data_IF_234816811245
#
_entry.id   IF_234816811245
#
_cell.length_a   1.000
_cell.length_b   1.000
_cell.length_c   1.000
_cell.angle_alpha   90.00
_cell.angle_beta   90.00
_cell.angle_gamma   90.00
#
_symmetry.space_group_name_H-M   'P 1'
#
loop_
_entity.id
_entity.type
_entity.pdbx_description
1 polymer ?
#
# COMPACT_ATOMS: atom_id res chain seq x y z
N UNK A 1 -4.84 -24.57 -13.99
CA UNK A 1 -4.29 -25.37 -14.79
C UNK A 1 -2.68 -25.06 -16.04
N UNK A 2 -2.48 -24.18 -16.38
CA UNK A 2 -1.66 -23.46 -17.75
C UNK A 2 -0.60 -22.57 -16.85
N UNK A 3 -0.73 -22.62 -15.99
CA UNK A 3 0.63 -21.67 -15.27
C UNK A 3 1.44 -22.45 -14.50
N UNK A 4 1.72 -23.40 -14.55
CA UNK A 4 2.47 -24.71 -13.19
C UNK A 4 3.49 -24.78 -14.16
N UNK A 5 3.69 -24.52 -15.67
CA UNK A 5 4.82 -25.03 -16.74
C UNK A 5 5.66 -23.93 -16.98
N UNK A 6 5.52 -22.83 -16.67
CA UNK A 6 6.79 -21.52 -17.13
C UNK A 6 7.51 -21.77 -15.67
N UNK A 7 8.99 -21.64 -15.91
CA UNK A 7 9.25 -21.30 -14.42
C UNK A 7 9.94 -19.88 -14.33
N UNK A 8 9.12 -19.41 -14.44
CA UNK A 8 9.09 -17.99 -14.09
C UNK A 8 9.45 -17.71 -12.14
N UNK A 9 10.42 -16.58 -11.90
CA UNK A 9 10.33 -16.82 -10.21
C UNK A 9 9.19 -16.25 -9.52
N UNK A 10 8.64 -16.26 -8.36
CA UNK A 10 7.57 -15.76 -7.92
C UNK A 10 8.06 -13.91 -8.12
N UNK A 11 9.46 -13.56 -8.00
CA UNK A 11 9.86 -12.26 -7.90
C UNK A 11 9.01 -11.56 -9.30
N UNK A 12 9.58 -12.55 -10.48
CA UNK A 12 9.18 -11.91 -11.83
C UNK A 12 7.94 -11.51 -12.00
N UNK A 13 7.01 -12.42 -11.56
CA UNK A 13 5.33 -12.33 -11.97
C UNK A 13 5.17 -11.21 -10.89
N UNK A 14 5.77 -11.20 -9.74
CA UNK A 14 5.74 -10.08 -9.05
C UNK A 14 5.98 -8.03 -9.66
N UNK A 15 7.16 -8.36 -9.90
CA UNK A 15 7.96 -7.06 -10.52
C UNK A 15 6.83 -6.97 -11.80
N UNK A 16 6.68 -7.86 -12.45
CA UNK A 16 5.51 -7.64 -13.67
C UNK A 16 4.11 -7.20 -13.32
N UNK A 17 3.92 -7.13 -12.13
CA UNK A 17 2.29 -6.84 -11.55
C UNK A 17 2.70 -4.99 -11.00
N UNK A 18 4.02 -5.53 -9.80
CA UNK A 18 4.42 -3.81 -9.40
C UNK A 18 4.11 -2.76 -10.43
N UNK A 19 5.16 -3.00 -11.93
CA UNK A 19 5.48 -2.04 -12.90
C UNK A 19 4.35 -1.61 -13.44
N UNK A 20 3.10 -1.85 -14.01
CA UNK A 20 1.78 -1.43 -14.20
C UNK A 20 1.05 -0.83 -13.19
N UNK A 21 0.84 -1.28 -12.12
CA UNK A 21 0.50 -0.46 -10.71
C UNK A 21 0.80 0.98 -10.63
N UNK A 22 2.31 0.81 -10.31
CA UNK A 22 3.28 1.86 -9.94
C UNK A 22 2.69 2.56 -11.04
N UNK A 23 2.98 2.21 -13.05
CA UNK A 23 2.62 3.64 -13.40
C UNK A 23 0.87 3.97 -13.38
N UNK A 24 -0.25 3.12 -13.14
CA UNK A 24 -1.39 4.00 -12.58
C UNK A 24 -1.22 4.30 -11.42
N UNK A 25 -0.38 3.71 -10.34
CA UNK A 25 -0.15 4.97 -9.00
C UNK A 25 0.15 6.43 -9.49
N UNK A 26 1.24 6.13 -10.13
CA UNK A 26 1.58 7.78 -10.88
C UNK A 26 0.81 8.56 -11.53
N UNK A 27 -0.05 8.08 -12.19
CA UNK A 27 -0.61 8.75 -12.92
C UNK A 27 -2.17 9.41 -12.18
N UNK A 28 -2.30 8.49 -11.26
CA UNK A 28 -3.07 8.88 -10.45
C UNK A 28 -3.37 9.87 -9.47
N UNK A 29 -1.61 9.63 -8.84
CA UNK A 29 -1.42 11.03 -7.85
C UNK A 29 -1.39 11.98 -8.63
N UNK A 30 -0.59 11.91 -10.07
CA UNK A 30 -0.45 13.41 -10.58
C UNK A 30 -1.78 13.93 -10.99
N UNK A 31 -2.69 13.44 -11.37
CA UNK A 31 -4.12 13.63 -11.82
C UNK A 31 -4.79 14.16 -10.21
N UNK A 32 -5.00 13.75 -9.32
CA UNK A 32 -5.35 14.18 -7.56
C UNK A 32 -4.33 15.40 -7.28
N UNK A 33 -2.77 15.63 -7.77
CA UNK A 33 -2.54 16.62 -7.29
C UNK A 33 -2.75 17.66 -8.23
N UNK A 34 -2.97 17.48 -9.02
CA UNK A 34 -3.40 18.80 -10.45
C UNK A 34 -4.78 19.37 -9.95
N UNK A 35 -5.38 18.21 -9.88
CA UNK A 35 -7.37 18.62 -9.45
C UNK A 35 -6.70 19.12 -8.03
N UNK A 36 -6.27 19.07 -7.10
CA UNK A 36 -6.27 19.56 -5.66
C UNK A 36 -5.46 21.04 -5.55
N UNK A 37 -4.82 21.17 -6.61
CA UNK A 37 -3.83 22.24 -7.12
C UNK A 37 -4.44 23.67 -7.71
N UNK A 38 -5.20 22.89 -9.00
CA UNK A 38 -6.00 23.57 -9.93
C UNK A 38 -7.90 24.36 -9.39
N UNK A 39 -7.98 23.12 -8.89
CA UNK A 39 -9.30 23.40 -8.26
C UNK A 39 -9.91 23.71 -7.13
N UNK A 40 -9.15 22.77 -6.09
CA UNK A 40 -8.82 23.29 -4.49
C UNK A 40 -7.87 24.33 -4.57
N UNK A 41 -7.02 24.77 -5.04
CA UNK A 41 -5.78 25.99 -4.67
C UNK A 41 -4.73 24.88 -3.68
N UNK A 42 -4.65 24.32 -3.20
CA UNK A 42 -3.82 23.54 -2.67
C UNK A 42 -2.22 23.30 -2.80
N UNK A 43 -1.42 24.05 -2.26
CA UNK A 43 0.15 24.33 -2.38
C UNK A 43 0.38 22.98 -1.89
N UNK A 44 0.95 22.47 -3.28
CA UNK A 44 1.87 20.85 -3.31
C UNK A 44 3.63 21.31 -3.66
N UNK A 45 4.21 21.94 -2.39
CA UNK A 45 5.33 22.23 -1.91
C UNK A 45 6.68 21.10 -2.00
N UNK A 46 6.21 19.77 -1.89
CA UNK A 46 6.76 18.65 -1.70
C UNK A 46 7.08 18.01 -3.58
N UNK A 47 8.61 17.74 -2.85
CA UNK A 47 9.29 16.70 -3.96
C UNK A 47 8.58 15.79 -4.54
N UNK A 48 8.29 15.87 -6.46
CA UNK A 48 7.53 15.11 -6.69
C UNK A 48 8.07 13.34 -6.64
N UNK A 49 9.57 13.51 -6.69
CA UNK A 49 10.29 12.24 -6.48
C UNK A 49 9.54 11.51 -5.26
N UNK A 50 9.96 12.41 -3.85
CA UNK A 50 9.41 11.84 -2.38
C UNK A 50 8.08 11.02 -2.42
N UNK A 51 7.35 11.95 -3.72
CA UNK A 51 6.18 11.08 -3.69
C UNK A 51 5.76 9.98 -4.62
N UNK A 52 6.35 9.71 -5.28
CA UNK A 52 6.31 8.54 -6.63
C UNK A 52 7.16 7.78 -5.23
N UNK A 53 8.44 7.71 -4.38
CA UNK A 53 9.32 6.73 -3.67
C UNK A 53 8.11 6.06 -2.80
N UNK A 54 7.15 7.35 -2.11
CA UNK A 54 5.76 6.81 -0.76
C UNK A 54 5.07 6.01 -1.45
N UNK A 55 4.73 6.20 -2.38
CA UNK A 55 3.51 5.34 -3.38
C UNK A 55 4.22 4.18 -4.29
N UNK A 56 5.01 4.09 -4.45
CA UNK A 56 6.16 2.66 -5.07
C UNK A 56 6.03 1.51 -3.54
N UNK A 57 6.68 1.96 -2.41
CA UNK A 57 6.21 1.79 -1.41
C UNK A 57 4.78 1.11 -0.82
N UNK A 58 4.33 1.70 -1.26
CA UNK A 58 2.64 1.96 -0.65
C UNK A 58 1.94 1.21 -1.57
N UNK A 59 2.34 0.73 -2.80
CA UNK A 59 1.79 0.13 -3.68
C UNK A 59 2.61 -1.70 -3.47
N UNK A 60 3.61 -1.97 -3.32
CA UNK A 60 4.51 -2.99 -2.76
C UNK A 60 3.84 -3.44 -1.67
N UNK A 61 3.36 -2.92 -0.18
CA UNK A 61 2.74 -3.20 0.80
C UNK A 61 1.44 -3.42 0.73
N UNK A 62 0.98 -3.03 0.05
CA UNK A 62 -0.43 -3.50 -0.97
C UNK A 62 -1.26 -4.75 -1.65
N UNK A 63 -0.03 -4.58 -2.56
CA UNK A 63 0.27 -6.20 -3.46
C UNK A 63 0.49 -7.18 -2.55
N UNK A 64 1.65 -6.78 -1.16
CA UNK A 64 1.42 -7.94 -0.16
C UNK A 64 0.97 -8.33 0.40
N UNK A 65 -0.15 -7.59 1.04
CA UNK A 65 -1.11 -7.90 1.58
C UNK A 65 -2.27 -8.66 0.71
N UNK A 66 -2.42 -8.23 -0.40
CA UNK A 66 -3.40 -8.66 -1.69
C UNK A 66 -2.87 -9.98 -1.44
N UNK A 67 -1.69 -10.57 -1.55
CA UNK A 67 -1.14 -11.85 -2.07
C UNK A 67 -1.64 -12.31 -0.70
N UNK A 68 -0.94 -12.46 1.03
CA UNK A 68 -0.86 -13.09 2.00
C UNK A 68 -2.61 -13.44 2.21
N UNK A 69 -3.60 -12.04 1.76
CA UNK A 69 -4.92 -12.88 1.77
C UNK A 69 -5.41 -13.98 0.71
N UNK A 70 -4.54 -13.36 -0.74
CA UNK A 70 -5.15 -14.23 -1.61
C UNK A 70 -4.51 -15.93 -0.96
N UNK A 71 -3.09 -16.32 -0.17
CA UNK A 71 -2.76 -17.62 -0.49
C UNK A 71 -3.50 -18.70 1.10
N UNK A 72 -4.26 -17.39 2.19
CA UNK A 72 -4.96 -17.65 2.62
C UNK A 72 -6.59 -18.37 2.44
N UNK A 73 -7.27 -17.39 1.55
CA UNK A 73 -8.66 -17.81 1.07
C UNK A 73 -8.49 -19.06 0.45
N UNK A 74 -9.60 -19.96 0.57
CA UNK A 74 -9.71 -21.38 -0.02
C UNK A 74 -10.83 -21.01 -1.65
N UNK A 75 -11.08 -19.94 -1.64
CA UNK A 75 -11.89 -19.41 -3.11
C UNK A 75 -11.54 -18.00 -3.51
N UNK A 76 -11.66 -17.41 -4.83
CA UNK A 76 -11.59 -16.65 -5.46
C UNK A 76 -12.85 -15.16 -4.57
N UNK A 77 -13.95 -15.86 -4.37
CA UNK A 77 -15.18 -15.03 -3.64
C UNK A 77 -14.85 -14.74 -1.62
N UNK A 78 -14.27 -16.09 -1.60
CA UNK A 78 -13.66 -15.73 -0.38
C UNK A 78 -12.52 -14.65 -0.10
N UNK A 79 -11.58 -14.87 -1.21
CA UNK A 79 -10.39 -13.87 -1.28
C UNK A 79 -11.20 -12.40 -1.59
N UNK A 80 -11.52 -11.89 -2.29
CA UNK A 80 -12.53 -10.83 -2.45
C UNK A 80 -13.24 -10.11 -1.59
N UNK A 81 -14.52 -11.09 -0.32
CA UNK A 81 -14.38 -10.98 0.57
C UNK A 81 -13.78 -10.44 1.80
N UNK A 82 -13.23 -10.46 1.74
CA UNK A 82 -11.77 -10.59 2.74
C UNK A 82 -10.85 -9.54 2.56
N UNK A 83 -10.64 -9.14 1.30
CA UNK A 83 -10.10 -8.59 0.57
C UNK A 83 -10.90 -7.06 1.33
N UNK A 84 -12.14 -7.13 0.78
CA UNK A 84 -13.27 -6.03 1.27
C UNK A 84 -13.49 -5.45 2.75
N UNK A 85 -13.32 -6.83 3.58
CA UNK A 85 -13.16 -6.36 4.98
C UNK A 85 -12.16 -5.73 5.56
N UNK A 86 -10.59 -6.19 5.09
CA UNK A 86 -9.64 -5.34 5.13
C UNK A 86 -9.27 -4.02 4.42
N UNK A 87 -9.83 -3.34 3.38
CA UNK A 87 -10.38 -2.30 2.71
C UNK A 87 -10.54 -1.66 3.42
N UNK A 88 -11.86 -1.47 4.10
CA UNK A 88 -12.84 -1.13 4.54
C UNK A 88 -12.41 -0.38 6.07
N UNK A 89 -11.94 -1.30 6.91
CA UNK A 89 -11.14 -0.89 7.68
C UNK A 89 -10.37 0.17 7.57
N UNK A 90 -9.38 -0.46 6.67
CA UNK A 90 -8.33 0.52 6.17
C UNK A 90 -8.54 1.82 5.91
N UNK A 91 -9.54 1.85 4.58
CA UNK A 91 -9.79 3.44 4.42
C UNK A 91 -10.41 4.61 6.13
N UNK A 92 -11.33 3.81 6.59
CA UNK A 92 -11.41 4.61 7.80
C UNK A 92 -10.76 5.11 9.25
N UNK A 93 -9.39 3.93 8.95
CA UNK A 93 -8.62 3.79 10.26
C UNK A 93 -7.66 4.87 9.63
N UNK A 94 -7.01 4.64 8.71
CA UNK A 94 -5.86 5.52 8.39
C UNK A 94 -5.56 7.07 7.99
N UNK A 95 -6.86 7.28 9.01
CA UNK A 95 -6.68 9.24 9.41
C UNK A 95 -6.97 9.52 7.84
N UNK A 96 -7.18 9.00 6.95
CA UNK A 96 -8.10 9.56 5.11
C UNK A 96 -9.68 10.46 5.20
N UNK A 97 -10.52 9.12 5.96
CA UNK A 97 -12.02 9.68 5.97
C UNK A 97 -12.28 10.75 7.49
N UNK A 98 -11.72 9.50 8.58
CA UNK A 98 -11.77 10.58 9.88
C UNK A 98 -10.01 10.79 10.22
N UNK A 99 -9.98 11.86 11.10
CA UNK A 99 -8.51 12.59 11.87
C UNK A 99 -7.88 11.27 12.70
N UNK A 100 -6.81 10.99 12.57
CA UNK A 100 -6.05 10.12 13.44
C UNK A 100 -6.08 10.47 14.63
N UNK A 101 -5.94 11.71 15.05
CA UNK A 101 -5.75 11.88 16.52
C UNK A 101 -6.89 11.88 17.48
N UNK A 102 -8.36 12.20 16.61
CA UNK A 102 -9.41 12.18 17.15
C UNK A 102 -9.92 10.41 17.24
N UNK A 103 -9.12 9.53 17.13
CA UNK A 103 -9.51 8.25 16.87
C UNK A 103 -9.45 7.50 18.50
N UNK A 104 -10.22 6.99 19.29
CA UNK A 104 -10.14 6.14 20.47
C UNK A 104 -8.79 5.82 20.13
N UNK A 105 -7.68 5.41 21.13
CA UNK A 105 -6.39 4.81 21.67
C UNK A 105 -6.25 3.37 21.02
N UNK A 106 -7.49 2.42 21.46
CA UNK A 106 -7.90 0.92 20.64
C UNK A 106 -7.69 1.11 18.99
N UNK A 107 -8.56 2.30 18.63
CA UNK A 107 -8.74 2.60 16.52
C UNK A 107 -7.14 2.72 16.39
N UNK A 108 -6.62 3.46 17.04
CA UNK A 108 -5.20 4.28 16.88
C UNK A 108 -4.21 3.13 16.49
N UNK A 109 -3.86 1.98 17.81
CA UNK A 109 -3.10 0.60 17.38
C UNK A 109 -3.54 -0.35 16.21
N UNK A 110 -4.85 -0.44 16.03
CA UNK A 110 -5.32 -1.46 15.04
C UNK A 110 -4.98 -0.43 13.81
N UNK A 111 -4.94 1.01 13.84
CA UNK A 111 -4.60 1.76 12.52
C UNK A 111 -2.88 1.68 12.17
N UNK A 112 -2.26 1.51 13.21
CA UNK A 112 -0.62 1.75 13.13
C UNK A 112 -0.34 0.14 12.35
N UNK A 113 -1.18 -0.73 12.11
CA UNK A 113 -0.71 -2.32 11.62
C UNK A 113 -1.01 -1.98 10.29
N UNK A 114 -1.82 -0.91 9.87
CA UNK A 114 -2.45 -1.13 8.17
C UNK A 114 -1.32 -0.08 7.55
N UNK A 115 -0.97 -0.17 6.32
CA UNK A 115 0.05 0.37 5.55
C UNK A 115 -0.55 1.32 5.03
N UNK A 116 -2.31 1.92 5.03
CA UNK A 116 -2.62 2.69 4.58
C UNK A 116 -2.62 4.21 5.68
N UNK A 117 -2.49 3.54 6.78
CA UNK A 117 -2.25 5.05 8.08
C UNK A 117 -1.05 5.72 7.48
N UNK A 118 0.15 4.52 7.39
CA UNK A 118 1.69 5.44 7.36
C UNK A 118 1.74 6.45 5.66
N UNK A 119 1.19 5.67 5.06
CA UNK A 119 1.47 5.95 3.59
C UNK A 119 0.94 7.45 3.61
N UNK A 120 -0.79 8.36 4.13
CA UNK A 120 -1.49 9.20 4.76
C UNK A 120 -0.99 9.84 4.77
N UNK A 121 0.27 9.62 6.03
CA UNK A 121 1.23 10.20 7.03
C UNK A 121 2.47 11.08 6.23
N UNK A 122 2.48 10.37 5.49
CA UNK A 122 4.05 10.67 4.46
C UNK A 122 3.46 11.66 3.30
N UNK A 123 2.44 11.10 2.97
CA UNK A 123 2.32 11.92 1.16
C UNK A 123 1.18 13.27 2.10
N UNK A 124 0.89 13.47 3.31
CA UNK A 124 0.50 14.57 4.02
C UNK A 124 1.88 15.50 4.55
N UNK A 125 2.42 14.75 4.99
CA UNK A 125 3.76 15.34 5.11
C UNK A 125 4.76 16.04 4.07
N UNK A 126 4.51 15.27 3.07
CA UNK A 126 5.39 15.56 2.02
C UNK A 126 4.30 16.91 0.97
N UNK A 127 2.93 16.87 1.02
CA UNK A 127 2.33 17.45 -0.09
C UNK A 127 2.19 19.07 0.88
N UNK A 128 1.77 18.74 1.87
CA UNK A 128 1.35 20.18 2.90
C UNK A 128 2.40 20.48 3.54
N UNK A 129 3.41 19.71 4.02
CA UNK A 129 4.07 20.22 4.95
C UNK A 129 5.76 20.38 4.31
N UNK A 130 5.76 19.96 3.38
CA UNK A 130 7.15 20.05 2.85
C UNK A 130 8.40 19.53 3.04
N UNK A 131 8.10 18.36 4.21
CA UNK A 131 8.61 17.56 4.97
C UNK A 131 9.25 16.97 4.14
N UNK A 132 11.03 16.77 4.53
CA UNK A 132 11.21 15.60 3.88
C UNK A 132 11.42 14.28 3.89
N UNK A 133 10.93 13.06 3.31
CA UNK A 133 10.37 12.20 3.74
C UNK A 133 11.25 11.10 4.33
N UNK A 134 13.02 11.21 4.38
CA UNK A 134 13.73 10.46 5.25
C UNK A 134 13.79 11.19 6.42
N UNK A 135 13.39 11.85 7.20
CA UNK A 135 12.51 12.60 8.34
C UNK A 135 11.87 11.82 9.16
N UNK A 136 10.72 11.38 7.74
CA UNK A 136 9.56 10.27 8.28
C UNK A 136 9.95 8.86 8.10
N UNK A 137 11.47 8.81 8.70
CA UNK A 137 11.77 7.54 9.26
C UNK A 137 10.97 6.02 9.15
N UNK A 138 10.19 6.31 10.49
CA UNK A 138 9.27 5.85 11.46
C UNK A 138 7.90 4.70 9.88
N UNK A 139 7.68 5.83 9.62
CA UNK A 139 6.51 5.39 8.63
C UNK A 139 7.06 4.35 7.18
N UNK A 140 8.59 5.33 6.82
CA UNK A 140 8.88 4.67 5.56
C UNK A 140 9.41 3.35 6.13
N UNK A 141 9.99 3.06 7.25
CA UNK A 141 10.26 1.64 7.73
C UNK A 141 9.36 0.97 8.00
N UNK A 142 8.26 1.58 8.47
CA UNK A 142 7.39 0.36 9.04
C UNK A 142 6.42 -0.09 7.37
N UNK A 143 6.65 0.58 6.51
CA UNK A 143 6.04 0.41 4.95
C UNK A 143 6.87 -0.36 4.67
N UNK A 144 8.11 -0.44 4.49
CA UNK A 144 8.87 -1.52 4.17
C UNK A 144 9.23 -2.67 4.70
N UNK A 145 9.10 -2.82 6.76
CA UNK A 145 8.87 -4.00 7.21
C UNK A 145 8.10 -4.63 6.80
N UNK A 146 6.99 -4.19 6.27
CA UNK A 146 5.29 -4.40 6.33
C UNK A 146 5.80 -5.26 4.81
N UNK A 147 5.76 -4.95 3.43
CA UNK A 147 6.49 -5.23 2.45
C UNK A 147 7.17 -6.23 2.46
N UNK A 148 8.41 -6.91 2.81
CA UNK A 148 9.16 -7.59 3.33
C UNK A 148 8.44 -8.93 4.45
N UNK A 149 7.91 -8.29 4.74
CA UNK A 149 7.41 -9.38 6.18
C UNK A 149 6.08 -10.04 5.42
N UNK A 150 5.25 -9.34 4.73
CA UNK A 150 4.29 -10.15 3.30
C UNK A 150 4.60 -10.56 2.37
N UNK A 151 5.63 -10.05 1.62
CA UNK A 151 6.58 -11.30 1.16
C UNK A 151 7.18 -12.80 1.92
N UNK A 152 7.84 -12.24 2.74
CA UNK A 152 8.31 -14.06 3.40
C UNK A 152 6.95 -14.48 3.88
N UNK A 153 5.91 -13.99 4.34
CA UNK A 153 4.80 -14.48 4.73
C UNK A 153 4.49 -15.03 3.52
N UNK A 154 3.86 -14.77 2.46
CA UNK A 154 3.40 -14.83 1.31
C UNK A 154 4.40 -15.95 0.64
N UNK A 155 5.86 -15.90 0.26
CA UNK A 155 6.51 -17.12 0.09
C UNK A 155 6.50 -18.16 0.83
N UNK A 156 6.52 -18.38 1.90
CA UNK A 156 6.57 -19.35 3.10
C UNK A 156 5.01 -20.36 2.69
N UNK A 157 3.77 -19.23 2.61
CA UNK A 157 2.69 -19.96 1.96
C UNK A 157 2.41 -20.62 0.89
N UNK A 158 3.21 -19.89 -0.08
CA UNK A 158 3.10 -20.52 -1.68
C UNK A 158 4.11 -21.84 -1.24
N UNK A 159 3.68 -22.54 -0.82
CA UNK A 159 4.00 -24.09 -1.04
C UNK A 159 3.80 -24.64 -2.20
N UNK A 160 4.57 -25.01 -3.12
CA UNK A 160 4.05 -25.76 -4.35
C UNK A 160 2.81 -27.04 -3.76
N UNK A 161 1.39 -26.83 -4.38
CA UNK A 161 0.48 -27.29 -4.27
C UNK A 161 1.08 -28.21 -5.85
N UNK A 162 1.94 -29.23 -5.66
CA UNK A 162 1.90 -30.60 -6.45
C UNK A 162 0.27 -31.02 -6.79
N UNK A 163 -0.72 -30.65 -6.69
CA UNK A 163 -1.45 -31.18 -7.29
C UNK A 163 -2.08 -31.44 -9.05
#
# INVERSE_FOLDING_TARGET
>A
EMLITTPVRPIELMLGKIIPYVFVGAVQVSIILALGHLVFGVPVNGSRWQLAAATLLFICASLTLGLVISTIARSQLQSMQMTIFVLLPSILLSGFMFPYDAMPLAAQYIAEVLPATHFMRLVRGVVLRDVEILHMSGDLLWLALFTVGGLIVASLRFKKRLD
#
